data_IF_388434278858
#
_entry.id   IF_388434278858
#
_cell.length_a   1.000
_cell.length_b   1.000
_cell.length_c   1.000
_cell.angle_alpha   90.00
_cell.angle_beta   90.00
_cell.angle_gamma   90.00
#
_symmetry.space_group_name_H-M   'P 1'
#
loop_
_entity.id
_entity.type
_entity.pdbx_description
1 polymer ?
#
# COMPACT_ATOMS: atom_id res chain seq x y z
N UNK A 1 -1.03 43.25 -1.84
CA UNK A 1 0.57 43.48 -1.63
C UNK A 1 1.16 42.48 -0.72
N UNK A 2 1.51 41.54 -1.43
CA UNK A 2 2.04 40.29 -1.01
C UNK A 2 3.17 40.57 -0.60
N UNK A 3 3.83 40.07 0.93
CA UNK A 3 4.86 40.29 1.34
C UNK A 3 5.62 38.97 0.71
N UNK A 4 6.77 39.03 0.09
CA UNK A 4 7.84 38.22 -0.52
C UNK A 4 8.48 38.17 0.98
N UNK A 5 8.16 36.27 0.85
CA UNK A 5 8.75 36.05 2.09
C UNK A 5 10.16 35.49 1.68
N UNK A 6 11.15 36.48 1.67
CA UNK A 6 12.70 36.05 1.31
C UNK A 6 13.11 34.61 2.15
N UNK A 7 13.06 33.83 1.49
CA UNK A 7 13.99 32.49 2.02
C UNK A 7 15.23 33.09 1.49
N UNK A 8 16.70 32.45 2.25
CA UNK A 8 17.94 32.75 2.21
C UNK A 8 18.29 32.21 0.55
N UNK A 9 18.77 33.66 -0.30
CA UNK A 9 19.26 32.70 -1.52
C UNK A 9 19.97 31.59 -1.34
N UNK A 10 20.81 31.52 -1.11
CA UNK A 10 21.65 30.48 -0.32
C UNK A 10 20.93 28.66 -0.23
N UNK A 11 19.61 28.85 0.32
CA UNK A 11 18.72 27.60 0.37
C UNK A 11 17.89 27.27 -1.09
N UNK A 12 17.71 28.32 -2.04
CA UNK A 12 17.21 28.81 -3.07
C UNK A 12 17.89 28.01 -3.98
N UNK A 13 19.84 28.73 -4.38
CA UNK A 13 20.54 27.65 -4.90
C UNK A 13 20.79 26.45 -4.60
N UNK A 14 20.70 25.67 -3.22
CA UNK A 14 20.93 24.37 -2.59
C UNK A 14 19.67 23.79 -3.19
N UNK A 15 18.97 23.99 -3.35
CA UNK A 15 16.93 23.80 -3.60
C UNK A 15 17.58 22.91 -5.04
N UNK A 16 17.83 24.32 -6.00
CA UNK A 16 17.41 24.06 -7.01
C UNK A 16 19.15 23.14 -8.11
N UNK A 17 19.97 23.21 -7.04
CA UNK A 17 21.09 21.81 -7.43
C UNK A 17 20.45 20.75 -6.96
N UNK A 18 19.75 20.59 -6.10
CA UNK A 18 19.00 19.38 -5.74
C UNK A 18 18.16 18.80 -6.49
N UNK A 19 17.57 19.44 -6.65
CA UNK A 19 16.07 19.48 -7.38
C UNK A 19 15.93 19.71 -9.32
N UNK A 20 17.02 19.56 -9.52
CA UNK A 20 17.57 19.80 -11.10
C UNK A 20 18.22 17.85 -11.40
N UNK A 21 18.39 17.21 -10.52
CA UNK A 21 18.70 15.92 -10.65
C UNK A 21 17.64 15.09 -10.55
N UNK A 22 16.19 15.63 -10.37
CA UNK A 22 14.97 14.37 -9.99
C UNK A 22 14.34 14.99 -11.75
N UNK A 23 14.76 16.08 -12.35
CA UNK A 23 13.79 16.42 -13.61
C UNK A 23 14.60 15.76 -14.54
N UNK A 24 13.55 14.81 -15.54
CA UNK A 24 13.75 13.80 -16.72
C UNK A 24 14.65 14.49 -17.31
N UNK A 25 15.65 13.67 -18.09
CA UNK A 25 16.21 14.44 -18.99
C UNK A 25 15.68 15.13 -20.24
N UNK A 26 14.42 14.56 -20.75
CA UNK A 26 13.83 14.37 -21.69
C UNK A 26 12.81 16.14 -21.47
N UNK A 27 12.27 16.56 -20.20
CA UNK A 27 11.85 17.52 -19.69
C UNK A 27 12.60 18.74 -19.89
N UNK A 28 13.97 18.51 -19.58
CA UNK A 28 15.27 19.46 -18.85
C UNK A 28 15.61 19.85 -20.50
N UNK A 29 15.71 19.36 -21.51
CA UNK A 29 16.28 19.54 -22.94
C UNK A 29 15.03 20.39 -23.67
N UNK A 30 13.44 20.10 -23.25
CA UNK A 30 12.59 20.77 -23.62
C UNK A 30 11.98 22.08 -23.25
N UNK A 31 12.63 22.39 -22.24
CA UNK A 31 12.57 23.78 -21.34
C UNK A 31 13.67 24.54 -22.06
N UNK A 32 13.23 26.04 -21.85
CA UNK A 32 14.53 27.04 -22.08
C UNK A 32 15.14 26.76 -20.72
N UNK A 33 16.09 27.47 -20.55
CA UNK A 33 16.85 27.98 -19.35
C UNK A 33 16.03 28.73 -18.46
N UNK A 34 15.64 29.49 -19.05
CA UNK A 34 14.83 30.90 -18.31
C UNK A 34 12.90 29.46 -17.73
N UNK A 35 12.33 29.28 -18.65
CA UNK A 35 11.43 28.55 -18.56
C UNK A 35 11.76 27.46 -17.40
N UNK A 36 13.17 26.76 -17.13
CA UNK A 36 13.27 25.74 -15.90
C UNK A 36 14.10 26.48 -15.17
N UNK A 37 14.34 27.61 -15.10
CA UNK A 37 14.50 28.20 -13.51
C UNK A 37 13.46 28.34 -12.82
N UNK A 38 12.48 28.89 -13.90
CA UNK A 38 10.91 29.36 -13.47
C UNK A 38 10.46 28.46 -13.33
N UNK A 39 10.49 26.65 -13.53
CA UNK A 39 9.90 25.92 -12.53
C UNK A 39 10.19 25.69 -11.90
N UNK A 40 11.83 25.60 -11.43
CA UNK A 40 12.11 25.20 -9.79
C UNK A 40 11.75 26.21 -8.88
N UNK A 41 11.73 27.14 -9.35
CA UNK A 41 11.43 28.65 -8.57
C UNK A 41 10.03 28.51 -7.94
N UNK A 42 9.19 28.33 -8.73
CA UNK A 42 7.74 27.86 -8.18
C UNK A 42 8.16 26.30 -7.55
N UNK A 43 8.63 25.06 -7.87
CA UNK A 43 8.63 24.25 -6.53
C UNK A 43 9.91 24.67 -5.63
N UNK A 44 10.40 25.52 -5.52
CA UNK A 44 11.11 25.90 -4.71
C UNK A 44 9.83 27.33 -3.55
N UNK A 45 9.47 28.20 -4.20
CA UNK A 45 8.04 28.81 -3.70
C UNK A 45 6.90 28.08 -2.57
N UNK A 46 6.65 26.80 -3.31
CA UNK A 46 5.84 25.75 -2.97
C UNK A 46 6.67 25.21 -1.33
N UNK A 47 7.74 24.56 -1.76
CA UNK A 47 8.57 23.79 -0.24
C UNK A 47 8.84 24.85 1.35
N UNK A 48 9.22 26.00 0.36
CA UNK A 48 9.91 26.81 1.57
C UNK A 48 8.94 27.01 2.70
N UNK A 49 7.59 26.88 2.69
CA UNK A 49 6.79 26.56 4.00
C UNK A 49 5.67 25.61 3.88
N UNK A 50 5.91 24.97 4.94
CA UNK A 50 4.83 23.82 5.24
C UNK A 50 4.58 24.10 6.84
N UNK A 51 3.13 24.66 7.33
CA UNK A 51 2.70 24.65 8.54
C UNK A 51 1.99 23.44 8.96
N UNK A 52 1.70 22.33 8.56
CA UNK A 52 0.81 21.43 8.35
C UNK A 52 1.78 20.27 8.24
N UNK A 53 1.22 19.21 8.61
CA UNK A 53 2.11 18.04 8.38
C UNK A 53 2.06 17.71 7.04
N UNK A 54 0.95 17.66 7.02
CA UNK A 54 0.41 17.43 5.25
C UNK A 54 0.37 18.47 4.32
N UNK A 55 1.24 19.45 3.49
CA UNK A 55 0.68 20.76 2.50
C UNK A 55 0.60 19.67 1.31
N UNK A 56 -0.74 20.00 0.51
CA UNK A 56 -1.25 20.03 -0.90
C UNK A 56 -1.28 21.08 -1.29
N UNK A 57 -1.48 21.09 -2.53
CA UNK A 57 -1.64 22.76 -3.45
C UNK A 57 -2.03 21.92 -4.81
N UNK A 58 -3.37 22.28 -5.26
CA UNK A 58 -3.83 21.86 -6.81
C UNK A 58 -4.24 22.81 -7.66
N UNK A 59 -3.67 22.97 -8.61
CA UNK A 59 -4.13 24.32 -9.66
C UNK A 59 -3.57 24.05 -10.86
N UNK A 60 -4.55 24.61 -11.57
CA UNK A 60 -4.06 24.61 -12.86
C UNK A 60 -3.11 26.02 -13.53
N UNK A 61 -1.73 25.93 -14.11
CA UNK A 61 -1.06 26.92 -14.20
C UNK A 61 -1.08 27.98 -14.88
N UNK A 62 -0.39 29.22 -14.50
CA UNK A 62 -0.95 30.77 -15.29
C UNK A 62 -0.46 30.06 -16.67
N UNK A 63 -0.29 31.36 -18.00
CA UNK A 63 -0.12 31.59 -18.66
C UNK A 63 1.91 31.51 -18.93
N UNK A 64 2.63 32.20 -18.08
CA UNK A 64 3.79 32.02 -17.63
C UNK A 64 4.15 30.42 -17.82
N UNK A 65 3.67 29.38 -17.73
CA UNK A 65 3.88 28.36 -17.78
C UNK A 65 3.19 27.58 -18.83
N UNK A 66 3.26 28.21 -20.11
CA UNK A 66 2.66 27.66 -21.21
C UNK A 66 2.77 26.07 -21.61
N UNK A 67 4.09 25.80 -21.05
CA UNK A 67 3.46 24.20 -21.84
C UNK A 67 3.01 23.65 -20.95
N UNK A 68 2.32 23.76 -20.13
CA UNK A 68 1.52 22.90 -18.72
C UNK A 68 -0.07 23.76 -19.04
N UNK A 69 -0.20 24.25 -20.31
CA UNK A 69 -1.55 24.86 -20.53
C UNK A 69 -3.02 23.92 -20.50
N UNK A 70 -2.70 22.57 -20.79
CA UNK A 70 -3.55 21.44 -20.42
C UNK A 70 -3.03 20.44 -19.46
N UNK A 71 -2.56 21.08 -18.70
CA UNK A 71 -2.23 20.16 -17.30
C UNK A 71 -2.65 20.65 -16.00
N UNK A 72 -3.09 19.98 -14.89
CA UNK A 72 -3.04 20.37 -13.86
C UNK A 72 -2.12 19.86 -12.98
N UNK A 73 -1.33 20.73 -11.66
CA UNK A 73 -0.78 20.28 -11.33
C UNK A 73 -0.90 20.15 -9.43
N UNK A 74 0.16 19.26 -9.28
CA UNK A 74 -0.45 18.91 -7.86
C UNK A 74 1.08 18.70 -6.76
N UNK A 75 0.95 19.64 -5.96
CA UNK A 75 2.24 19.90 -5.30
C UNK A 75 2.18 19.28 -3.87
N UNK A 76 2.63 18.30 -3.46
CA UNK A 76 2.76 17.68 -1.46
C UNK A 76 4.37 17.71 -1.51
N UNK A 77 3.75 18.32 -0.17
CA UNK A 77 4.98 18.09 0.90
C UNK A 77 4.54 17.84 2.22
N UNK A 78 5.25 16.41 2.80
CA UNK A 78 5.09 15.86 4.14
C UNK A 78 6.41 15.08 4.48
N UNK A 79 6.52 14.78 5.79
CA UNK A 79 7.69 14.04 6.45
C UNK A 79 7.78 12.61 5.95
N UNK A 80 8.57 11.87 5.60
CA UNK A 80 8.92 10.92 4.37
C UNK A 80 8.26 10.15 5.35
N UNK A 81 7.68 8.91 4.44
CA UNK A 81 7.26 7.52 5.12
C UNK A 81 6.90 6.92 3.90
N UNK A 82 6.77 5.46 4.10
CA UNK A 82 6.66 4.19 2.67
C UNK A 82 5.15 4.54 2.64
N UNK A 83 4.85 4.28 1.60
CA UNK A 83 3.76 4.21 0.36
C UNK A 83 3.39 5.21 -0.09
N UNK A 84 4.05 6.66 0.11
CA UNK A 84 3.27 8.33 -0.05
C UNK A 84 2.80 8.16 -1.48
N UNK A 85 4.41 7.62 -2.47
CA UNK A 85 3.81 7.67 -3.92
C UNK A 85 2.68 6.55 -4.63
N UNK A 86 2.63 5.46 -4.11
CA UNK A 86 1.69 4.05 -4.20
C UNK A 86 0.22 4.96 -3.86
N UNK A 87 0.49 5.35 -2.92
CA UNK A 87 -1.18 6.02 -2.81
C UNK A 87 -1.16 6.91 -3.61
N UNK A 88 -0.68 8.35 -3.81
CA UNK A 88 -1.07 8.77 -5.16
C UNK A 88 -1.13 8.54 -6.47
N UNK A 89 -0.03 7.31 -7.14
CA UNK A 89 -0.58 6.70 -8.29
C UNK A 89 -1.94 6.08 -8.15
N UNK A 90 -1.63 5.53 -6.82
CA UNK A 90 -3.61 4.35 -6.78
C UNK A 90 -4.58 5.45 -6.48
N UNK A 91 -4.65 6.49 -5.99
CA UNK A 91 -5.43 7.59 -6.18
C UNK A 91 -5.69 7.98 -7.82
N UNK A 92 -4.76 8.81 -8.53
CA UNK A 92 -4.92 9.14 -9.92
C UNK A 92 -5.61 7.59 -10.43
N UNK A 93 -4.94 6.26 -10.04
CA UNK A 93 -5.46 5.72 -11.34
C UNK A 93 -7.14 4.92 -10.88
N UNK A 94 -7.60 5.20 -10.05
CA UNK A 94 -8.46 5.10 -9.70
C UNK A 94 -9.81 6.00 -9.76
N UNK A 95 -9.41 7.26 -10.05
CA UNK A 95 -9.99 8.12 -11.06
C UNK A 95 -9.97 8.50 -12.33
N UNK A 96 -9.22 7.41 -12.91
CA UNK A 96 -8.32 7.66 -14.26
C UNK A 96 -7.82 8.39 -14.75
N UNK A 97 -6.86 9.52 -14.43
CA UNK A 97 -6.24 10.93 -14.34
C UNK A 97 -5.43 10.44 -14.79
N UNK A 98 -4.97 10.95 -16.01
CA UNK A 98 -3.82 10.62 -17.39
C UNK A 98 -2.41 11.26 -16.06
N UNK A 99 -1.43 10.49 -15.47
CA UNK A 99 -0.45 10.93 -14.75
C UNK A 99 0.61 11.35 -16.24
N UNK A 100 0.95 12.65 -16.46
CA UNK A 100 1.90 13.31 -17.52
C UNK A 100 3.01 13.22 -16.99
N UNK A 101 3.70 13.11 -15.80
CA UNK A 101 5.15 13.49 -15.19
C UNK A 101 4.63 13.64 -13.15
N UNK A 102 6.03 12.91 -12.95
CA UNK A 102 6.20 12.90 -11.33
C UNK A 102 7.61 13.27 -10.91
N UNK A 103 7.66 13.97 -10.33
CA UNK A 103 9.35 14.62 -9.95
C UNK A 103 9.05 13.97 -8.37
N UNK A 104 9.33 13.28 -7.44
CA UNK A 104 9.61 12.92 -6.21
C UNK A 104 11.08 13.11 -5.72
N UNK A 105 11.72 14.05 -5.02
CA UNK A 105 12.98 14.70 -4.53
C UNK A 105 12.79 14.38 -2.90
N UNK A 106 13.25 13.95 -2.39
CA UNK A 106 13.37 13.84 -1.16
C UNK A 106 14.45 14.94 -0.31
N UNK A 107 14.37 15.12 0.83
CA UNK A 107 15.61 16.08 1.31
C UNK A 107 15.95 16.11 2.75
N UNK A 108 16.83 16.23 3.42
CA UNK A 108 17.06 16.30 5.11
C UNK A 108 16.71 17.91 5.00
N UNK A 109 15.75 17.98 5.94
CA UNK A 109 15.23 19.21 6.29
C UNK A 109 15.05 19.61 7.84
N UNK A 110 15.75 20.77 8.35
CA UNK A 110 14.77 21.02 9.57
C UNK A 110 14.13 22.40 9.17
N UNK A 111 13.03 22.82 9.62
CA UNK A 111 12.08 24.04 9.84
C UNK A 111 11.95 24.05 10.42
N UNK A 112 11.40 25.87 11.07
CA UNK A 112 11.25 26.63 12.39
C UNK A 112 9.71 26.41 12.61
N UNK A 113 9.68 26.92 13.58
CA UNK A 113 8.49 26.88 14.86
C UNK A 113 7.25 27.55 13.46
N UNK A 114 7.50 28.22 12.55
CA UNK A 114 6.68 28.92 12.01
C UNK A 114 6.51 28.15 10.23
N UNK A 115 7.29 26.73 10.40
CA UNK A 115 6.90 25.93 9.28
C UNK A 115 8.20 26.37 8.22
N UNK A 116 8.61 27.47 8.35
CA UNK A 116 9.46 27.84 6.88
C UNK A 116 10.97 27.06 7.14
N UNK A 117 11.47 26.99 5.83
CA UNK A 117 12.46 25.63 6.07
C UNK A 117 14.03 26.97 6.63
N UNK A 118 14.84 26.21 7.23
CA UNK A 118 15.92 26.27 8.11
C UNK A 118 16.85 25.84 7.26
N UNK A 119 16.93 24.85 7.08
CA UNK A 119 18.65 23.80 6.61
C UNK A 119 17.59 22.69 5.44
N UNK A 120 18.86 22.76 4.28
CA UNK A 120 18.00 21.94 3.14
C UNK A 120 19.18 21.04 3.03
N UNK A 121 19.36 19.83 3.09
CA UNK A 121 20.78 18.91 2.05
C UNK A 121 19.90 17.46 1.45
N UNK A 122 20.76 17.34 0.56
CA UNK A 122 20.72 15.92 -0.09
C UNK A 122 20.30 14.89 0.60
N UNK A 123 19.84 13.48 0.10
CA UNK A 123 19.86 12.55 0.84
C UNK A 123 20.94 11.80 1.05
N UNK A 124 22.29 12.20 0.13
CA UNK A 124 23.10 11.69 0.59
C UNK A 124 24.64 12.42 1.53
N UNK A 125 23.94 13.47 1.90
CA UNK A 125 24.85 14.68 3.11
C UNK A 125 24.45 13.82 4.33
N UNK A 126 25.59 13.49 4.89
CA UNK A 126 25.65 13.17 6.10
C UNK A 126 24.56 14.04 7.37
N UNK A 127 23.68 14.22 7.42
CA UNK A 127 22.50 14.47 8.24
C UNK A 127 21.67 13.76 9.00
N UNK A 128 21.43 14.38 10.50
CA UNK A 128 20.49 13.83 11.69
C UNK A 128 19.03 14.24 11.34
N UNK A 129 18.87 15.56 10.13
CA UNK A 129 17.57 16.29 9.98
C UNK A 129 16.39 14.88 9.12
N UNK A 130 15.23 15.41 9.53
CA UNK A 130 14.19 14.27 9.38
C UNK A 130 13.91 14.59 8.02
N UNK A 131 13.84 13.18 7.25
CA UNK A 131 13.47 13.40 5.75
C UNK A 131 12.00 13.82 5.29
N UNK A 132 12.01 14.32 4.22
CA UNK A 132 10.90 14.88 3.97
C UNK A 132 10.87 15.06 2.52
N UNK A 133 9.34 14.71 1.89
CA UNK A 133 9.30 14.24 0.68
C UNK A 133 8.81 15.57 0.05
N UNK A 134 9.17 15.63 -1.43
CA UNK A 134 8.63 16.96 -1.94
C UNK A 134 8.03 16.15 -3.31
N UNK A 135 6.77 16.36 -3.70
CA UNK A 135 5.98 15.68 -5.27
C UNK A 135 5.75 16.55 -5.29
N UNK A 136 5.92 16.93 -7.26
CA UNK A 136 5.46 17.40 -7.92
C UNK A 136 4.79 16.49 -9.02
N UNK A 137 3.74 16.36 -9.00
CA UNK A 137 2.60 15.84 -10.16
C UNK A 137 1.92 16.44 -11.43
N UNK A 138 2.13 15.79 -12.46
CA UNK A 138 1.22 16.62 -13.60
C UNK A 138 0.54 15.70 -13.84
N UNK A 139 -0.91 15.90 -14.12
CA UNK A 139 -1.55 15.09 -15.06
C UNK A 139 -2.52 16.00 -15.91
N UNK A 140 -3.80 15.23 -16.63
CA UNK A 140 -4.53 15.95 -17.41
C UNK A 140 -5.30 17.14 -16.56
N UNK A 141 -5.75 18.38 -17.59
CA UNK A 141 -6.35 19.33 -17.00
C UNK A 141 -7.72 19.05 -15.71
N UNK A 142 -7.90 19.41 -15.44
CA UNK A 142 -9.31 19.07 -14.60
C UNK A 142 -9.66 20.89 -14.17
N UNK A 143 -10.96 20.30 -13.65
CA UNK A 143 -12.08 21.33 -13.91
C UNK A 143 -12.05 21.48 -12.13
N UNK A 144 -12.22 22.67 -12.16
CA UNK A 144 -12.34 23.15 -10.18
C UNK A 144 -12.87 22.75 -9.28
N UNK A 145 -14.59 22.08 -9.76
CA UNK A 145 -14.93 21.06 -8.68
C UNK A 145 -13.84 19.59 -8.76
N UNK A 146 -13.37 19.20 -9.77
CA UNK A 146 -12.12 18.38 -9.68
C UNK A 146 -11.23 18.03 -8.66
N UNK A 147 -10.87 19.07 -8.35
CA UNK A 147 -9.40 19.59 -8.28
C UNK A 147 -9.91 19.73 -6.39
N UNK A 148 -11.21 20.51 -6.06
CA UNK A 148 -11.53 20.64 -4.69
C UNK A 148 -11.97 19.33 -4.03
N UNK A 149 -12.21 18.32 -4.94
CA UNK A 149 -12.57 16.77 -4.34
C UNK A 149 -10.92 16.55 -4.20
N UNK A 150 -10.49 16.64 -5.10
CA UNK A 150 -8.85 15.86 -5.45
C UNK A 150 -8.55 16.21 -4.62
N UNK A 151 -8.04 17.35 -3.52
CA UNK A 151 -7.35 18.32 -2.22
C UNK A 151 -8.04 16.98 -1.49
N UNK A 152 -9.42 17.58 -1.29
CA UNK A 152 -9.76 17.08 0.38
C UNK A 152 -9.81 15.30 0.32
N UNK A 153 -9.26 14.32 -1.22
CA UNK A 153 -8.96 13.31 -0.89
C UNK A 153 -8.23 13.23 -0.30
N UNK A 154 -7.07 13.72 -1.33
CA UNK A 154 -5.75 13.33 -0.72
C UNK A 154 -5.02 13.84 0.19
N UNK A 155 -5.58 14.52 0.98
CA UNK A 155 -5.47 15.21 2.03
C UNK A 155 -5.77 14.18 3.11
N UNK A 156 -7.17 13.66 2.98
CA UNK A 156 -8.00 12.14 3.70
C UNK A 156 -6.67 10.91 3.68
N UNK A 157 -6.93 10.61 2.55
CA UNK A 157 -5.58 9.84 2.43
C UNK A 157 -4.27 9.67 3.38
N UNK A 158 -3.56 11.23 2.96
CA UNK A 158 -2.47 11.07 3.66
C UNK A 158 -2.17 10.92 5.24
N UNK A 159 -3.42 11.51 5.79
CA UNK A 159 -3.74 11.61 7.20
C UNK A 159 -4.01 10.33 7.67
N UNK A 160 -4.71 9.78 6.88
CA UNK A 160 -4.81 7.93 7.09
C UNK A 160 -3.25 7.26 7.07
N UNK A 161 -2.55 7.61 6.22
CA UNK A 161 -0.86 7.29 5.79
C UNK A 161 -0.60 7.31 7.22
N UNK A 162 -0.42 8.55 7.51
CA UNK A 162 0.35 9.07 8.37
C UNK A 162 0.13 8.31 9.78
N UNK A 163 -1.56 8.05 9.82
CA UNK A 163 -2.15 7.04 11.25
C UNK A 163 -1.42 5.95 10.96
N UNK A 164 -1.59 5.18 10.13
CA UNK A 164 -1.04 3.91 10.28
C UNK A 164 0.91 3.87 10.23
N UNK A 165 1.32 4.77 9.37
CA UNK A 165 2.60 4.51 9.75
C UNK A 165 3.27 4.39 11.44
N UNK A 166 2.61 5.84 11.85
CA UNK A 166 2.88 5.98 13.73
C UNK A 166 2.40 5.13 14.33
N UNK A 167 1.18 4.33 14.07
CA UNK A 167 0.65 3.05 14.64
C UNK A 167 1.76 1.52 14.50
N UNK A 168 2.28 2.13 13.75
CA UNK A 168 2.95 0.54 13.05
C UNK A 168 3.79 -0.43 14.29
N UNK A 169 4.57 0.73 15.05
CA UNK A 169 5.21 0.16 15.93
C UNK A 169 4.21 -0.99 16.88
N UNK A 170 3.03 -0.31 16.84
CA UNK A 170 2.44 -1.00 18.39
C UNK A 170 1.49 -1.89 17.32
N UNK A 171 1.10 -2.23 16.43
CA UNK A 171 1.02 -3.34 15.59
C UNK A 171 2.01 -4.19 15.21
N UNK A 172 3.64 -4.22 15.23
CA UNK A 172 4.23 -5.17 15.00
C UNK A 172 4.44 -5.85 16.73
N UNK A 173 4.15 -4.69 17.92
CA UNK A 173 3.86 -5.45 19.26
C UNK A 173 2.81 -6.65 19.32
N UNK A 174 1.87 -6.22 18.93
CA UNK A 174 0.57 -7.36 19.09
C UNK A 174 0.93 -8.64 18.19
N UNK A 175 1.16 -8.39 16.75
CA UNK A 175 1.92 -9.29 16.16
C UNK A 175 2.67 -10.41 17.15
N UNK A 176 3.32 -9.57 17.63
CA UNK A 176 5.04 -10.41 18.93
C UNK A 176 4.03 -10.90 20.01
N UNK A 177 3.13 -10.52 20.51
CA UNK A 177 1.86 -11.62 21.63
C UNK A 177 1.46 -12.01 20.73
N UNK A 178 1.11 -12.35 20.06
CA UNK A 178 0.28 -13.53 19.38
C UNK A 178 1.12 -14.36 19.02
N UNK A 179 2.28 -13.98 18.62
CA UNK A 179 3.54 -15.48 18.12
C UNK A 179 4.02 -15.81 19.23
N UNK A 180 3.56 -16.03 20.66
CA UNK A 180 4.43 -16.73 21.35
C UNK A 180 3.62 -17.84 21.92
N UNK A 181 4.80 -18.34 22.42
CA UNK A 181 4.11 -20.03 22.66
C UNK A 181 3.41 -20.91 21.70
N UNK A 182 3.20 -20.38 20.19
CA UNK A 182 2.86 -20.87 19.15
C UNK A 182 3.94 -22.00 18.50
N UNK A 183 3.35 -23.11 17.85
CA UNK A 183 4.20 -23.89 17.25
C UNK A 183 5.23 -23.64 15.76
N UNK A 184 5.72 -24.37 15.95
CA UNK A 184 6.80 -23.77 14.72
C UNK A 184 6.26 -23.49 13.29
N UNK A 185 5.30 -24.04 12.15
CA UNK A 185 4.87 -23.77 11.63
C UNK A 185 4.10 -22.27 11.48
N UNK A 186 3.31 -22.07 12.80
CA UNK A 186 2.53 -20.81 13.06
C UNK A 186 3.93 -19.83 13.48
N UNK A 187 4.38 -19.75 13.79
CA UNK A 187 5.59 -19.14 14.06
C UNK A 187 6.32 -18.43 12.94
N UNK A 188 6.61 -19.96 11.60
CA UNK A 188 7.18 -19.23 10.37
C UNK A 188 5.87 -18.30 9.91
N UNK A 189 4.56 -18.75 9.82
CA UNK A 189 3.59 -17.82 9.07
C UNK A 189 3.69 -16.44 9.48
N UNK A 190 3.65 -16.34 10.87
CA UNK A 190 3.90 -14.79 11.60
C UNK A 190 4.94 -14.46 11.44
N UNK A 191 6.26 -14.67 10.70
CA UNK A 191 7.26 -14.13 10.74
C UNK A 191 7.46 -13.89 9.49
N UNK A 192 6.74 -14.32 8.56
CA UNK A 192 6.43 -14.43 7.06
C UNK A 192 5.65 -13.05 6.84
N UNK A 193 4.60 -13.00 7.66
CA UNK A 193 3.92 -11.71 7.56
C UNK A 193 4.24 -10.24 8.03
N UNK A 194 5.13 -10.75 8.80
CA UNK A 194 5.76 -9.05 8.98
C UNK A 194 6.94 -8.68 8.20
N UNK A 195 7.64 -9.73 7.60
CA UNK A 195 7.97 -8.98 6.45
C UNK A 195 6.97 -8.74 4.42
N UNK A 196 6.24 -9.80 5.09
CA UNK A 196 5.79 -9.73 3.65
C UNK A 196 4.32 -9.01 3.44
N UNK A 197 3.75 -8.85 4.78
CA UNK A 197 2.27 -7.90 4.41
C UNK A 197 2.61 -6.64 5.25
N UNK A 198 2.11 -6.06 4.56
CA UNK A 198 1.53 -4.46 4.81
C UNK A 198 0.83 -4.41 5.99
N UNK A 199 1.49 -3.85 6.86
CA UNK A 199 0.10 -3.44 8.11
C UNK A 199 -0.51 -2.49 8.16
N UNK A 200 -1.72 -2.15 8.12
CA UNK A 200 -2.71 -1.29 7.60
C UNK A 200 -3.64 -1.01 8.97
N UNK A 201 -3.23 -2.27 9.95
CA UNK A 201 -4.36 -1.91 11.02
C UNK A 201 -4.36 -2.92 11.89
N UNK A 202 -4.72 -2.92 13.30
CA UNK A 202 -4.90 -3.70 13.92
C UNK A 202 -5.22 -3.33 15.29
N UNK A 203 -6.75 -5.01 15.95
CA UNK A 203 -7.42 -4.27 16.63
C UNK A 203 -7.32 -5.77 17.68
N UNK A 204 -8.28 -5.82 19.05
CA UNK A 204 -8.26 -7.18 19.10
C UNK A 204 -9.87 -7.48 19.08
N UNK A 205 -10.26 -8.41 19.04
CA UNK A 205 -11.55 -9.42 18.69
C UNK A 205 -11.80 -10.65 19.53
N UNK A 206 -13.11 -10.20 19.54
CA UNK A 206 -13.91 -12.07 20.02
C UNK A 206 -14.13 -13.03 18.94
N UNK A 207 -13.17 -12.89 17.84
CA UNK A 207 -13.57 -13.27 16.54
C UNK A 207 -14.89 -12.93 15.87
N UNK A 208 -15.88 -12.09 16.40
CA UNK A 208 -17.12 -11.76 15.55
C UNK A 208 -17.12 -10.17 15.86
N UNK A 209 -16.46 -9.29 16.53
CA UNK A 209 -16.55 -7.97 16.27
C UNK A 209 -15.17 -7.51 17.06
N UNK A 210 -14.88 -6.13 16.57
CA UNK A 210 -14.07 -5.98 17.29
C UNK A 210 -14.22 -4.90 18.25
N UNK A 211 -13.36 -4.98 19.31
CA UNK A 211 -13.65 -5.77 20.80
C UNK A 211 -13.78 -3.59 21.31
N UNK A 212 -14.98 -3.38 21.63
CA UNK A 212 -14.93 -1.57 21.41
C UNK A 212 -13.94 -0.78 22.68
N UNK A 213 -13.71 -1.74 23.89
CA UNK A 213 -12.96 -1.02 25.20
C UNK A 213 -11.08 -1.27 24.67
N UNK A 214 -10.99 -2.23 23.24
CA UNK A 214 -9.88 -2.33 22.94
C UNK A 214 -8.87 -1.43 22.43
N UNK A 215 -7.67 -1.15 22.41
CA UNK A 215 -6.99 -0.34 21.77
C UNK A 215 -7.08 -0.62 20.27
N UNK A 216 -7.05 0.37 19.06
CA UNK A 216 -7.52 0.03 17.74
C UNK A 216 -6.25 1.39 17.07
N UNK A 217 -5.83 0.46 15.79
CA UNK A 217 -4.43 0.96 15.26
C UNK A 217 -4.67 1.14 13.98
N UNK A 218 -4.41 2.09 12.94
CA UNK A 218 -4.05 2.65 11.58
C UNK A 218 -5.35 2.46 11.36
N UNK A 219 -5.93 2.16 10.53
CA UNK A 219 -7.20 1.73 9.38
C UNK A 219 -8.41 1.93 10.92
N UNK A 220 -8.33 1.06 11.78
CA UNK A 220 -9.34 0.84 12.58
C UNK A 220 -9.85 1.70 13.44
N UNK A 221 -8.98 3.17 13.43
CA UNK A 221 -9.22 4.40 14.20
C UNK A 221 -10.42 4.79 13.52
N UNK A 222 -10.87 4.59 12.04
CA UNK A 222 -12.01 5.20 11.47
C UNK A 222 -13.33 3.80 12.22
N UNK A 223 -14.32 4.71 12.54
CA UNK A 223 -15.59 3.96 13.19
C UNK A 223 -16.23 2.84 12.10
N UNK A 224 -16.00 3.75 10.87
CA UNK A 224 -16.75 3.17 9.55
C UNK A 224 -16.00 1.38 9.16
N UNK A 225 -14.80 2.08 8.91
CA UNK A 225 -13.86 0.66 8.71
C UNK A 225 -13.97 -0.61 10.35
N UNK A 226 -14.39 0.09 11.41
CA UNK A 226 -14.41 -1.25 12.21
C UNK A 226 -15.94 -2.05 12.07
N UNK A 227 -17.16 -0.79 11.82
CA UNK A 227 -18.30 -0.87 12.23
C UNK A 227 -18.65 -2.12 10.38
N UNK A 228 -17.91 -2.11 9.19
CA UNK A 228 -17.28 -3.12 8.06
C UNK A 228 -17.03 -4.36 8.77
N UNK A 229 -15.72 -4.15 8.83
CA UNK A 229 -15.54 -5.25 9.32
C UNK A 229 -16.20 -5.85 10.59
N UNK A 230 -16.22 -5.36 11.38
CA UNK A 230 -17.22 -6.54 12.49
C UNK A 230 -18.30 -7.10 11.88
N UNK A 231 -19.00 -6.38 10.77
CA UNK A 231 -20.50 -6.99 10.14
C UNK A 231 -20.15 -8.09 9.55
N UNK A 232 -18.54 -8.15 8.50
CA UNK A 232 -17.65 -9.27 7.57
C UNK A 232 -17.28 -10.26 8.45
N UNK A 233 -16.52 -10.42 9.80
CA UNK A 233 -15.91 -11.44 10.83
C UNK A 233 -17.69 -12.18 11.40
N UNK A 234 -18.85 -11.72 11.35
CA UNK A 234 -20.36 -11.82 11.96
C UNK A 234 -20.41 -12.82 10.59
N UNK A 235 -20.94 -12.34 9.60
CA UNK A 235 -21.12 -13.23 8.47
C UNK A 235 -20.28 -14.37 7.72
N UNK A 236 -18.49 -14.50 8.66
CA UNK A 236 -17.87 -15.74 7.93
C UNK A 236 -17.97 -16.33 8.92
N UNK A 237 -18.54 -16.44 9.88
CA UNK A 237 -19.19 -17.13 10.97
C UNK A 237 -18.01 -17.70 11.81
N UNK A 238 -17.24 -17.69 11.91
CA UNK A 238 -15.83 -17.47 12.45
C UNK A 238 -16.17 -18.31 14.10
N UNK A 239 -16.31 -19.87 14.20
CA UNK A 239 -16.32 -20.68 15.23
C UNK A 239 -15.47 -20.67 16.20
N UNK A 240 -15.59 -20.13 17.39
CA UNK A 240 -14.53 -20.46 18.92
C UNK A 240 -13.90 -21.74 18.73
N UNK A 241 -14.75 -22.82 18.00
CA UNK A 241 -14.14 -24.07 18.22
C UNK A 241 -13.36 -24.53 16.66
N UNK A 242 -13.26 -22.92 15.85
CA UNK A 242 -12.12 -23.33 14.93
C UNK A 242 -10.55 -23.06 15.35
N UNK A 243 -10.31 -24.35 15.37
CA UNK A 243 -8.62 -24.82 16.53
C UNK A 243 -7.06 -23.67 15.62
N UNK A 244 -7.82 -23.47 14.60
CA UNK A 244 -6.48 -22.60 13.38
C UNK A 244 -6.22 -21.18 14.48
N UNK A 245 -4.87 -20.84 14.61
CA UNK A 245 -4.15 -20.02 15.18
C UNK A 245 -3.75 -18.95 14.23
N UNK A 246 -3.91 -18.92 13.24
CA UNK A 246 -3.90 -18.10 11.50
C UNK A 246 -5.29 -17.82 10.84
N UNK A 247 -6.31 -17.62 10.78
CA UNK A 247 -7.33 -17.12 9.73
C UNK A 247 -7.20 -15.94 8.74
N UNK A 248 -7.03 -16.64 7.51
CA UNK A 248 -7.10 -15.70 6.45
C UNK A 248 -8.48 -15.11 5.92
N UNK A 249 -8.83 -14.07 5.79
CA UNK A 249 -9.82 -13.83 4.87
C UNK A 249 -9.89 -12.73 4.70
N UNK A 250 -10.97 -12.63 3.16
CA UNK A 250 -11.09 -11.63 2.37
C UNK A 250 -11.97 -10.37 2.60
N UNK A 251 -11.98 -9.24 2.24
CA UNK A 251 -12.83 -8.21 2.60
C UNK A 251 -12.90 -7.71 1.21
N UNK A 252 -14.37 -6.90 1.26
CA UNK A 252 -14.75 -5.92 0.30
C UNK A 252 -15.07 -4.50 0.73
N UNK A 253 -14.26 -4.48 1.64
CA UNK A 253 -13.25 -3.08 2.38
C UNK A 253 -12.23 -2.20 1.91
N UNK A 254 -12.52 -1.44 1.60
CA UNK A 254 -11.24 -0.42 1.06
C UNK A 254 -10.60 0.17 2.22
N UNK A 255 -9.44 0.71 1.99
CA UNK A 255 -8.20 1.82 2.43
C UNK A 255 -8.56 3.07 1.58
N UNK A 256 -8.30 4.21 2.66
CA UNK A 256 -8.17 5.22 1.76
C UNK A 256 -6.56 5.35 0.70
N UNK A 257 -5.89 4.80 1.82
CA UNK A 257 -4.39 4.58 1.15
C UNK A 257 -4.01 3.78 -0.22
N UNK A 258 -5.06 3.09 -0.70
CA UNK A 258 -5.04 1.61 -1.53
C UNK A 258 -6.81 1.65 -1.94
N UNK A 259 -7.54 2.35 -2.55
CA UNK A 259 -8.95 2.20 -3.19
C UNK A 259 -8.81 1.11 -4.46
N UNK A 260 -7.92 0.86 -4.65
CA UNK A 260 -8.12 -0.28 -5.70
C UNK A 260 -8.27 -1.93 -5.56
N UNK A 261 -7.97 -1.72 -3.83
CA UNK A 261 -7.47 -3.18 -3.35
C UNK A 261 -8.56 -3.54 -2.02
N UNK A 262 -9.20 -4.10 -2.06
CA UNK A 262 -9.87 -4.44 -0.82
C UNK A 262 -8.58 -4.98 0.16
N UNK A 263 -8.61 -4.58 1.22
CA UNK A 263 -7.31 -5.31 2.19
C UNK A 263 -7.94 -6.69 2.57
N UNK A 264 -6.86 -7.80 3.07
CA UNK A 264 -7.29 -8.72 3.88
C UNK A 264 -7.23 -8.75 5.29
N UNK A 265 -8.51 -9.58 6.16
CA UNK A 265 -8.08 -10.00 7.07
C UNK A 265 -7.05 -11.07 7.75
N UNK A 266 -5.94 -11.06 8.65
CA UNK A 266 -5.89 -12.13 9.39
C UNK A 266 -6.19 -12.31 10.46
N UNK A 267 -6.48 -12.97 11.27
CA UNK A 267 -7.33 -13.31 12.81
C UNK A 267 -6.80 -13.88 13.51
N UNK A 268 -5.33 -13.84 14.53
CA UNK A 268 -4.61 -14.20 15.23
C UNK A 268 -5.41 -14.89 16.44
N UNK A 269 -5.01 -16.04 16.84
CA UNK A 269 -5.48 -16.84 17.85
C UNK A 269 -4.84 -17.32 19.06
N UNK A 270 -4.46 -16.88 20.28
CA UNK A 270 -3.78 -17.61 21.43
C UNK A 270 -4.26 -17.38 22.46
N UNK A 271 -4.41 -19.05 23.03
CA UNK A 271 -5.36 -19.30 24.11
C UNK A 271 -6.72 -18.63 23.49
N UNK A 272 -7.00 -17.65 25.15
CA UNK A 272 -8.42 -17.19 25.06
C UNK A 272 -8.21 -15.75 24.39
N UNK A 273 -7.47 -15.62 23.75
CA UNK A 273 -7.16 -14.01 22.92
C UNK A 273 -7.25 -14.53 21.28
N UNK A 274 -8.21 -12.85 21.05
CA UNK A 274 -8.07 -12.92 19.47
C UNK A 274 -7.70 -11.68 19.25
N UNK A 275 -6.77 -11.05 18.37
CA UNK A 275 -6.64 -9.84 17.20
C UNK A 275 -6.98 -10.19 15.73
N UNK A 276 -7.29 -9.16 15.13
CA UNK A 276 -7.55 -9.34 13.84
C UNK A 276 -6.85 -7.86 13.10
N UNK A 277 -5.91 -8.18 12.13
CA UNK A 277 -4.91 -7.12 11.09
C UNK A 277 -5.72 -7.29 9.77
N UNK A 278 -5.70 -6.27 9.56
CA UNK A 278 -5.67 -5.63 8.13
C UNK A 278 -5.13 -5.13 7.35
N UNK A 279 -4.37 -5.57 6.44
CA UNK A 279 -3.59 -5.30 4.80
C UNK A 279 -3.99 -5.70 3.97
N UNK A 280 -2.11 -5.83 3.02
CA UNK A 280 -2.13 -6.08 2.00
C UNK A 280 -0.76 -6.90 2.01
N UNK A 281 -0.78 -8.03 0.68
CA UNK A 281 0.36 -8.86 0.23
C UNK A 281 0.83 -7.54 -0.06
N UNK A 282 2.69 -7.71 -0.13
CA UNK A 282 3.90 -6.97 -0.81
C UNK A 282 3.73 -7.69 -2.49
N UNK A 283 4.37 -6.78 -3.16
CA UNK A 283 4.49 -7.46 -4.19
C UNK A 283 5.29 -8.59 -4.53
N UNK A 284 6.64 -8.52 -3.58
CA UNK A 284 7.51 -9.31 -2.96
C UNK A 284 7.04 -10.57 -2.52
N UNK A 285 5.79 -10.55 -1.79
CA UNK A 285 4.80 -11.66 -1.74
C UNK A 285 4.64 -12.64 -2.74
N UNK A 286 3.60 -11.66 -3.41
CA UNK A 286 2.88 -12.11 -4.75
C UNK A 286 3.63 -12.78 -5.50
N UNK A 287 4.85 -12.73 -5.67
CA UNK A 287 6.18 -13.38 -6.77
C UNK A 287 6.88 -14.10 -6.09
N UNK A 288 6.78 -14.50 -4.74
CA UNK A 288 7.37 -15.12 -3.98
C UNK A 288 7.32 -16.92 -4.86
N UNK A 289 8.12 -17.75 -4.52
CA UNK A 289 7.56 -19.05 -4.82
C UNK A 289 7.31 -19.39 -3.61
N UNK A 290 5.77 -19.89 -4.32
CA UNK A 290 4.70 -21.28 -3.65
C UNK A 290 5.34 -22.00 -2.20
N UNK A 291 6.35 -22.78 -2.82
CA UNK A 291 7.46 -23.57 -2.05
C UNK A 291 8.07 -22.97 -0.69
N UNK A 292 8.35 -21.51 -1.12
CA UNK A 292 8.88 -20.70 -0.21
C UNK A 292 8.08 -20.12 1.42
N UNK A 293 7.07 -20.28 0.76
CA UNK A 293 5.85 -19.51 1.73
C UNK A 293 5.51 -20.06 2.89
N UNK A 294 5.71 -19.99 4.05
CA UNK A 294 5.21 -21.20 5.26
C UNK A 294 3.56 -21.26 4.81
N UNK A 295 3.29 -22.36 5.22
CA UNK A 295 1.96 -23.05 5.05
C UNK A 295 1.83 -23.45 4.05
N UNK A 296 1.58 -22.95 2.71
CA UNK A 296 1.13 -22.73 1.40
C UNK A 296 2.52 -23.71 0.78
N UNK A 297 3.48 -23.74 1.33
CA UNK A 297 4.80 -24.95 0.99
C UNK A 297 4.02 -26.23 1.20
N UNK A 298 3.45 -26.53 2.29
CA UNK A 298 2.97 -27.86 2.65
C UNK A 298 1.42 -27.95 2.02
N UNK A 299 0.79 -27.10 1.54
CA UNK A 299 -0.06 -27.24 0.30
C UNK A 299 -0.10 -27.77 -0.44
N UNK A 300 1.18 -26.99 -1.42
CA UNK A 300 2.00 -28.12 -2.21
C UNK A 300 2.65 -28.92 -2.50
N UNK A 301 3.21 -29.19 -1.11
CA UNK A 301 3.54 -30.76 -1.24
C UNK A 301 2.53 -31.56 -1.08
N UNK A 302 1.13 -31.15 -0.39
CA UNK A 302 0.06 -32.31 -0.42
C UNK A 302 -0.82 -32.14 -1.88
N UNK A 303 -0.41 -31.31 -2.67
CA UNK A 303 -0.63 -31.80 -3.72
C UNK A 303 -0.18 -32.77 -4.68
N UNK A 304 1.59 -32.18 -4.52
CA UNK A 304 2.28 -33.13 -5.28
C UNK A 304 1.77 -34.61 -5.24
N UNK A 305 1.54 -34.57 -4.06
CA UNK A 305 1.80 -36.04 -3.30
C UNK A 305 0.13 -36.64 -3.63
N UNK A 306 -0.88 -35.77 -4.00
CA UNK A 306 -2.28 -36.10 -4.45
C UNK A 306 -1.88 -36.86 -5.88
N UNK A 307 -1.27 -35.99 -6.74
CA UNK A 307 -1.13 -36.33 -8.19
C UNK A 307 0.01 -37.45 -8.30
N UNK A 308 0.59 -38.21 -6.89
CA UNK A 308 1.71 -39.07 -7.48
C UNK A 308 2.96 -38.21 -7.57
N UNK A 309 3.33 -37.18 -7.95
CA UNK A 309 4.24 -36.13 -9.01
C UNK A 309 5.92 -36.74 -8.36
N UNK A 310 6.72 -37.62 -8.75
CA UNK A 310 8.36 -37.84 -8.64
C UNK A 310 8.74 -36.26 -8.83
N UNK A 311 9.88 -36.40 -8.04
CA UNK A 311 11.18 -35.25 -7.70
C UNK A 311 11.23 -34.54 -9.56
N UNK A 312 11.55 -35.88 -10.75
CA UNK A 312 12.03 -35.28 -11.60
C UNK A 312 10.65 -35.27 -12.90
N UNK A 313 9.46 -35.53 -12.17
CA UNK A 313 8.08 -35.58 -13.26
C UNK A 313 7.89 -34.45 -13.97
N UNK A 314 7.53 -34.44 -15.07
CA UNK A 314 7.05 -33.35 -15.34
C UNK A 314 5.67 -32.51 -14.67
N UNK A 315 4.43 -33.62 -14.45
CA UNK A 315 3.57 -33.23 -13.37
C UNK A 315 4.17 -31.90 -12.00
N UNK A 316 4.88 -32.60 -11.55
CA UNK A 316 5.41 -31.51 -10.65
C UNK A 316 5.98 -30.27 -11.11
N UNK A 317 6.32 -29.78 -12.23
CA UNK A 317 7.22 -29.01 -12.98
C UNK A 317 5.59 -28.03 -13.17
N UNK A 318 4.41 -28.81 -13.74
CA UNK A 318 3.05 -27.71 -13.58
C UNK A 318 2.13 -27.37 -12.73
N UNK A 319 2.81 -28.22 -11.75
CA UNK A 319 2.20 -27.91 -10.49
C UNK A 319 2.82 -26.95 -9.26
N UNK A 320 4.01 -26.44 -9.91
CA UNK A 320 4.98 -25.39 -9.66
C UNK A 320 4.54 -24.20 -10.44
N UNK A 321 4.28 -24.23 -11.49
CA UNK A 321 4.43 -23.44 -12.74
C UNK A 321 2.44 -22.81 -12.46
N UNK A 322 2.12 -23.47 -11.76
CA UNK A 322 0.59 -23.45 -12.16
C UNK A 322 0.38 -22.38 -10.41
N UNK A 323 0.91 -23.29 -9.58
CA UNK A 323 0.78 -22.57 -8.39
C UNK A 323 1.47 -20.85 -8.02
N UNK A 324 2.56 -21.03 -8.96
CA UNK A 324 3.15 -19.42 -9.33
C UNK A 324 2.14 -18.52 -9.41
N UNK A 325 1.25 -18.62 -10.67
CA UNK A 325 0.56 -18.34 -11.57
C UNK A 325 -1.01 -17.68 -10.09
N UNK A 326 -1.26 -17.95 -9.62
CA UNK A 326 -2.19 -18.05 -8.35
C UNK A 326 -1.96 -17.03 -7.49
N UNK A 327 -2.69 -16.62 -7.41
CA UNK A 327 -2.32 -15.18 -6.22
C UNK A 327 -2.08 -15.77 -4.92
N UNK A 328 -1.20 -15.12 -3.75
CA UNK A 328 -1.01 -15.98 -2.94
C UNK A 328 -2.25 -15.90 -2.15
N UNK A 329 -3.18 -15.03 -1.57
CA UNK A 329 -4.04 -14.66 -0.80
C UNK A 329 -5.22 -15.96 -0.90
N UNK A 330 -5.09 -16.64 -2.07
CA UNK A 330 -6.24 -17.83 -2.19
C UNK A 330 -5.49 -19.11 -1.93
N UNK A 331 -4.40 -19.30 -1.31
CA UNK A 331 -3.88 -20.24 -0.79
C UNK A 331 -4.10 -20.39 0.37
N UNK A 332 -4.64 -19.56 1.21
CA UNK A 332 -4.49 -19.09 2.41
C UNK A 332 -6.04 -19.48 3.02
N UNK A 333 -6.91 -18.46 1.84
CA UNK A 333 -8.39 -18.58 2.09
C UNK A 333 -9.40 -19.74 1.42
N UNK A 334 -8.95 -20.70 0.41
CA UNK A 334 -9.57 -21.00 -0.52
C UNK A 334 -8.85 -22.59 -0.75
N UNK A 335 -8.05 -22.89 -0.05
CA UNK A 335 -7.17 -24.53 0.13
C UNK A 335 -8.12 -25.15 -0.81
N UNK A 336 -9.22 -25.07 0.14
CA UNK A 336 -10.47 -26.73 -0.72
C UNK A 336 -10.23 -26.37 -2.18
N UNK A 337 -10.91 -25.24 -2.97
CA UNK A 337 -11.15 -24.86 -4.10
C UNK A 337 -9.76 -25.11 -4.79
N UNK A 338 -9.05 -24.68 -4.03
CA UNK A 338 -7.29 -24.97 -5.29
C UNK A 338 -7.16 -26.10 -5.01
N UNK A 339 -7.74 -27.22 -4.54
CA UNK A 339 -7.19 -28.74 -4.51
C UNK A 339 -8.46 -29.32 -5.71
N UNK A 340 -9.34 -28.52 -6.08
CA UNK A 340 -10.46 -28.92 -7.17
C UNK A 340 -10.17 -28.48 -8.31
N UNK A 341 -9.36 -27.03 -8.40
CA UNK A 341 -8.72 -26.40 -9.29
C UNK A 341 -7.59 -27.27 -10.13
N UNK A 342 -6.53 -27.55 -9.10
CA UNK A 342 -5.37 -28.84 -9.41
C UNK A 342 -6.31 -29.72 -10.28
N UNK A 343 -7.06 -30.39 -9.55
CA UNK A 343 -7.89 -31.82 -10.09
C UNK A 343 -8.13 -31.59 -11.58
N UNK A 344 -9.14 -30.61 -11.51
CA UNK A 344 -9.44 -29.97 -13.27
C UNK A 344 -8.16 -29.68 -14.20
N UNK A 345 -7.17 -28.84 -13.56
CA UNK A 345 -6.59 -28.42 -14.25
C UNK A 345 -5.43 -29.99 -15.10
N UNK A 346 -4.95 -30.41 -14.07
CA UNK A 346 -3.76 -31.41 -14.16
C UNK A 346 -4.63 -32.80 -14.95
N UNK A 347 -5.36 -32.92 -14.64
CA UNK A 347 -6.36 -33.94 -15.51
C UNK A 347 -6.70 -33.55 -16.77
N UNK A 348 -6.76 -32.74 -17.39
CA UNK A 348 -7.28 -32.22 -18.26
C UNK A 348 -5.80 -31.35 -19.03
N UNK A 349 -4.79 -31.02 -18.46
CA UNK A 349 -3.76 -30.73 -19.06
C UNK A 349 -3.32 -31.39 -20.58
N UNK A 350 -3.19 -30.45 -21.54
CA UNK A 350 -3.39 -31.06 -22.65
C UNK A 350 -4.12 -31.23 -23.58
N UNK A 351 -5.15 -31.75 -23.16
CA UNK A 351 -6.83 -32.47 -23.27
C UNK A 351 -7.29 -31.23 -24.37
N UNK A 352 -7.59 -32.25 -25.62
CA UNK A 352 -7.81 -31.15 -26.88
C UNK A 352 -9.68 -30.68 -26.82
N UNK A 353 -10.22 -31.58 -25.93
CA UNK A 353 -11.35 -31.28 -25.31
C UNK A 353 -11.68 -30.22 -24.17
N UNK A 354 -12.12 -28.98 -24.27
CA UNK A 354 -12.59 -27.98 -22.57
C UNK A 354 -13.12 -28.87 -21.98
N UNK A 355 -12.93 -29.18 -20.89
CA UNK A 355 -13.82 -29.43 -19.38
C UNK A 355 -13.92 -28.14 -18.81
N UNK A 356 -14.95 -27.95 -18.15
CA UNK A 356 -15.71 -26.57 -17.32
C UNK A 356 -15.89 -27.11 -16.23
N UNK A 357 -15.86 -25.95 -14.76
CA UNK A 357 -16.20 -26.71 -13.45
C UNK A 357 -16.94 -25.01 -13.30
N UNK A 358 -17.72 -25.44 -13.02
CA UNK A 358 -18.70 -24.13 -11.87
C UNK A 358 -18.55 -24.03 -10.42
N UNK A 359 -17.93 -23.80 -9.60
CA UNK A 359 -17.76 -24.06 -8.05
C UNK A 359 -18.74 -22.72 -7.41
N UNK A 360 -19.72 -23.19 -6.79
CA UNK A 360 -20.10 -22.31 -5.26
C UNK A 360 -19.32 -21.74 -4.27
N UNK A 361 -18.82 -21.27 -4.23
CA UNK A 361 -17.89 -20.09 -2.93
C UNK A 361 -18.80 -20.09 -1.81
N UNK A 362 -19.70 -20.55 -1.00
CA UNK A 362 -20.49 -20.10 0.07
C UNK A 362 -19.64 -19.04 0.85
N UNK A 363 -18.41 -19.25 1.06
CA UNK A 363 -18.50 -17.90 2.36
C UNK A 363 -18.06 -16.95 1.52
N UNK A 364 -17.33 -16.81 0.44
CA UNK A 364 -17.86 -15.33 -0.25
C UNK A 364 -18.77 -15.36 -1.01
N UNK A 365 -20.39 -15.78 -0.98
CA UNK A 365 -21.22 -15.48 -1.77
C UNK A 365 -20.92 -15.59 -3.23
N UNK A 366 -19.78 -16.63 -3.87
CA UNK A 366 -19.13 -16.02 -5.35
C UNK A 366 -19.83 -17.44 -5.79
N UNK A 367 -18.80 -17.45 -7.61
CA UNK A 367 -19.31 -18.76 -8.40
C UNK A 367 -17.67 -18.80 -9.24
N UNK A 368 -16.89 -19.27 -9.13
CA UNK A 368 -15.60 -19.28 -10.07
C UNK A 368 -16.33 -20.04 -11.13
#
# INVERSE_FOLDING_TARGET
>A
MTTQSNASPILKERYSEIFRFYIPSVQASFLTSADLDRFIEARFNFFQERKDEVKIDIHNPGDEFYWLINSTVVEITLPDSRFIVETLIDYCTYHEYQINMIIHPLYHVERGADGRLRTLESVEAASDAPLETQIYLEINRLEADEMESMQRDLLANFVELRTIVSDYESVDRLLSEFSSGQDAETSAVLSWLREYFVLLGAAQTDSRQIDADSPVYGVFRHEGARASISRELQQQGLSTSDASPVIFLETQTFSNVNKRKPYYLIVLRNGNRSAVIAGHFTQRAETMARTEIPYVRLQVERLLNRFRASSTSYIRKEIYRISNLIPVALFFTRPRLLEMWFDLIISNLYASEVDFSMDADPDYNMVW
#
